data_IF_675541531253
#
_entry.id   IF_675541531253
#
_cell.length_a   1.000
_cell.length_b   1.000
_cell.length_c   1.000
_cell.angle_alpha   90.00
_cell.angle_beta   90.00
_cell.angle_gamma   90.00
#
_symmetry.space_group_name_H-M   'P 1'
#
loop_
_entity.id
_entity.type
_entity.pdbx_description
1 polymer ?
#
# COMPACT_ATOMS: atom_id res chain seq x y z
N UNK A 1 46.02 -7.53 27.14
CA UNK A 1 45.05 -8.13 26.18
C UNK A 1 43.52 -7.31 26.78
N UNK A 2 43.47 -7.04 28.06
CA UNK A 2 41.21 -6.11 28.76
C UNK A 2 41.63 -4.82 28.00
N UNK A 3 42.28 -3.87 27.51
CA UNK A 3 42.48 -2.76 26.40
C UNK A 3 41.51 -2.64 25.07
N UNK A 4 41.79 -3.59 24.40
CA UNK A 4 41.93 -3.98 22.96
C UNK A 4 40.27 -4.90 22.92
N UNK A 5 39.72 -5.36 23.56
CA UNK A 5 38.74 -6.46 23.81
C UNK A 5 37.29 -5.06 23.57
N UNK A 6 37.97 -4.47 24.90
CA UNK A 6 37.04 -2.89 24.98
C UNK A 6 36.78 -2.14 23.96
N UNK A 7 37.67 -1.79 23.25
CA UNK A 7 37.81 -0.84 21.72
C UNK A 7 36.90 -1.77 20.98
N UNK A 8 36.75 -2.70 20.40
CA UNK A 8 36.27 -3.61 19.61
C UNK A 8 35.04 -3.56 19.86
N UNK A 9 34.35 -3.62 20.97
CA UNK A 9 33.00 -4.13 21.13
C UNK A 9 32.70 -2.39 21.37
N UNK A 10 33.33 -1.16 21.45
CA UNK A 10 32.87 -0.32 21.40
C UNK A 10 32.53 0.12 19.53
N UNK A 11 33.19 0.10 19.32
CA UNK A 11 33.52 0.12 17.95
C UNK A 11 32.44 -0.62 17.11
N UNK A 12 32.14 -2.08 17.18
CA UNK A 12 30.75 -2.57 16.90
C UNK A 12 29.79 -1.98 17.60
N UNK A 13 29.56 -1.68 18.54
CA UNK A 13 28.06 -0.96 18.91
C UNK A 13 27.72 0.10 18.36
N UNK A 14 29.12 0.69 18.08
CA UNK A 14 28.99 2.04 17.25
C UNK A 14 28.76 1.83 15.39
N UNK A 15 29.12 0.41 14.91
CA UNK A 15 28.58 0.24 13.65
C UNK A 15 27.49 -0.13 12.82
N UNK A 16 26.45 -0.81 14.69
CA UNK A 16 25.23 -0.69 14.55
C UNK A 16 24.30 0.15 14.31
N UNK A 17 24.54 1.49 14.54
CA UNK A 17 23.98 2.76 14.76
C UNK A 17 23.94 2.86 13.46
N UNK A 18 24.69 2.97 12.43
CA UNK A 18 24.80 4.05 11.39
C UNK A 18 24.28 3.21 10.37
N UNK A 19 23.53 2.52 10.22
CA UNK A 19 22.71 1.66 9.02
C UNK A 19 21.19 1.56 9.25
N UNK A 20 20.95 2.46 9.89
CA UNK A 20 19.44 2.86 10.06
C UNK A 20 18.89 3.58 8.56
N UNK A 21 18.14 2.47 7.67
CA UNK A 21 17.25 3.20 6.57
C UNK A 21 16.27 3.60 6.78
N UNK A 22 16.20 5.07 7.46
CA UNK A 22 14.90 4.93 7.59
C UNK A 22 13.79 5.06 6.05
N UNK A 23 12.77 3.90 6.66
CA UNK A 23 11.94 3.26 5.23
C UNK A 23 10.66 4.53 5.64
N UNK A 24 10.52 5.17 4.81
CA UNK A 24 9.21 6.19 4.83
C UNK A 24 7.74 5.32 4.01
N UNK A 25 6.66 5.71 4.63
CA UNK A 25 5.31 5.31 3.78
C UNK A 25 4.34 6.11 3.71
N UNK A 26 3.31 5.64 2.86
CA UNK A 26 2.60 6.57 1.84
C UNK A 26 1.15 5.71 2.13
N UNK A 27 0.18 6.97 2.39
CA UNK A 27 -1.10 6.06 2.17
C UNK A 27 -1.32 5.99 0.77
N UNK A 28 -2.10 4.97 0.75
CA UNK A 28 -2.87 4.81 -0.59
C UNK A 28 -4.10 4.04 -0.95
N UNK A 29 -5.16 4.20 -1.66
CA UNK A 29 -6.35 3.22 -1.96
C UNK A 29 -6.15 1.90 -1.97
N UNK A 30 -6.47 1.11 -1.10
CA UNK A 30 -6.11 -0.19 -1.70
C UNK A 30 -7.38 -0.90 -2.20
N UNK A 31 -9.03 -0.50 -1.88
CA UNK A 31 -10.50 -1.23 -1.94
C UNK A 31 -11.01 0.10 -2.18
N UNK A 32 -12.18 -0.07 -3.17
CA UNK A 32 -13.00 1.38 -3.60
C UNK A 32 -14.22 0.09 -4.01
N UNK A 33 -15.06 0.66 -3.71
CA UNK A 33 -16.98 0.60 -4.44
C UNK A 33 -16.63 1.77 -5.66
N UNK A 34 -17.09 1.45 -6.97
CA UNK A 34 -18.48 2.63 -7.47
C UNK A 34 -19.34 1.52 -8.35
N UNK A 35 -20.54 2.64 -8.74
CA UNK A 35 -21.15 1.90 -9.71
C UNK A 35 -21.41 2.30 -11.13
N UNK A 36 -21.49 1.57 -11.97
CA UNK A 36 -21.55 1.43 -13.53
C UNK A 36 -22.94 2.00 -13.98
N UNK A 37 -23.35 2.86 -14.10
CA UNK A 37 -24.78 3.22 -14.63
C UNK A 37 -24.32 2.72 -15.82
N UNK A 38 -26.07 2.14 -16.07
CA UNK A 38 -26.15 0.96 -17.21
C UNK A 38 -27.00 1.93 -18.40
N UNK A 39 -27.70 2.95 -17.98
CA UNK A 39 -28.01 3.46 -18.66
C UNK A 39 -27.48 4.86 -19.58
N UNK A 40 -26.66 5.25 -19.25
CA UNK A 40 -25.53 6.08 -19.22
C UNK A 40 -23.82 5.88 -19.58
N UNK A 41 -24.35 4.59 -19.11
CA UNK A 41 -22.42 4.38 -19.76
C UNK A 41 -21.28 5.19 -18.99
N UNK A 42 -20.97 4.82 -17.50
CA UNK A 42 -20.34 5.91 -16.95
C UNK A 42 -20.49 5.52 -15.17
N UNK A 43 -19.36 5.91 -14.72
CA UNK A 43 -18.66 4.98 -13.37
C UNK A 43 -19.16 6.44 -12.78
N UNK A 44 -19.91 5.87 -11.67
CA UNK A 44 -20.67 7.01 -10.43
C UNK A 44 -20.88 6.81 -9.38
N UNK A 45 -20.47 7.42 -7.88
CA UNK A 45 -20.71 6.75 -6.93
C UNK A 45 -19.99 5.92 -6.18
N UNK A 46 -18.52 6.37 -6.23
CA UNK A 46 -17.57 5.98 -5.56
C UNK A 46 -17.35 5.83 -3.70
N UNK A 47 -17.34 5.04 -3.08
CA UNK A 47 -17.77 4.76 -1.85
C UNK A 47 -16.70 3.88 -1.46
N UNK A 48 -16.82 3.44 0.44
CA UNK A 48 -16.57 2.67 0.51
C UNK A 48 -15.12 2.17 0.74
N UNK A 49 -14.00 3.24 0.75
CA UNK A 49 -12.95 3.50 0.27
C UNK A 49 -12.31 2.83 1.60
N UNK A 50 -11.35 1.86 1.40
CA UNK A 50 -10.03 1.49 2.09
C UNK A 50 -8.50 1.68 1.77
N UNK A 51 -7.85 2.39 2.82
CA UNK A 51 -6.64 3.06 2.72
C UNK A 51 -5.61 2.23 3.42
N UNK A 52 -4.35 2.02 2.57
CA UNK A 52 -3.38 1.29 3.64
C UNK A 52 -1.90 2.04 3.46
N UNK A 53 -1.72 1.88 4.47
CA UNK A 53 0.30 2.91 4.32
C UNK A 53 1.18 1.53 3.76
N UNK A 54 2.03 1.84 2.73
CA UNK A 54 2.92 1.18 2.18
C UNK A 54 4.37 1.83 1.66
N UNK A 55 5.39 1.13 1.98
CA UNK A 55 6.30 1.67 1.89
C UNK A 55 6.66 2.83 0.94
N UNK A 56 7.50 3.69 1.04
CA UNK A 56 7.59 5.21 -0.56
C UNK A 56 7.75 4.33 -2.32
N UNK A 57 9.23 3.71 -1.55
CA UNK A 57 9.71 2.67 -2.80
C UNK A 57 8.69 1.70 -3.49
N UNK A 58 7.39 0.85 -3.15
CA UNK A 58 6.37 0.64 -3.35
C UNK A 58 6.03 1.50 -4.73
N UNK A 59 5.39 0.52 -5.73
CA UNK A 59 4.82 1.07 -6.88
C UNK A 59 3.66 0.76 -6.88
N UNK A 60 2.23 1.20 -8.16
CA UNK A 60 1.64 0.55 -8.37
C UNK A 60 1.28 -0.70 -9.39
N UNK A 61 1.11 -1.54 -9.28
CA UNK A 61 0.94 -2.68 -10.41
C UNK A 61 -0.21 -3.08 -11.25
N UNK A 62 -1.12 -2.84 -11.08
CA UNK A 62 -2.34 -2.94 -11.65
C UNK A 62 -3.64 -2.70 -10.32
N UNK A 63 -5.05 -3.20 -10.98
CA UNK A 63 -5.99 -3.77 -10.15
C UNK A 63 -7.01 -4.73 -10.56
N UNK A 64 -7.55 -5.57 -9.99
CA UNK A 64 -8.84 -6.24 -10.02
C UNK A 64 -9.81 -5.55 -10.03
N UNK A 65 -11.08 -5.80 -11.04
CA UNK A 65 -12.42 -5.27 -10.76
C UNK A 65 -13.60 -6.28 -10.87
N UNK A 66 -14.27 -6.54 -9.93
CA UNK A 66 -15.68 -7.51 -10.04
C UNK A 66 -16.77 -7.08 -9.35
N UNK A 67 -17.68 -7.55 -10.38
CA UNK A 67 -18.90 -7.18 -9.96
C UNK A 67 -19.58 -7.62 -9.06
N UNK A 68 -19.74 -7.06 -7.68
CA UNK A 68 -20.24 -7.31 -6.39
C UNK A 68 -21.70 -7.39 -5.72
N UNK A 69 -22.42 -6.52 -7.25
CA UNK A 69 -23.39 -6.19 -6.64
C UNK A 69 -24.89 -5.35 -8.42
N UNK A 70 -25.81 -4.98 -8.34
CA UNK A 70 -26.57 -4.96 -9.47
C UNK A 70 -27.94 -3.78 -8.30
N UNK A 71 -28.50 -2.98 -9.64
CA UNK A 71 -30.03 -2.20 -8.89
C UNK A 71 -30.97 -2.14 -10.53
N UNK A 72 -31.45 -1.44 -9.97
CA UNK A 72 -32.45 -1.06 -11.25
C UNK A 72 -31.45 -0.38 -12.47
N UNK A 73 -30.48 0.35 -12.60
CA UNK A 73 -29.89 0.92 -13.60
C UNK A 73 -28.18 1.23 -13.38
N UNK A 74 -27.93 0.00 -12.21
CA UNK A 74 -26.21 0.34 -11.86
C UNK A 74 -26.22 -1.10 -11.72
N UNK A 75 -24.73 -1.27 -12.14
CA UNK A 75 -24.15 -2.64 -11.90
C UNK A 75 -22.79 -1.83 -10.69
N UNK A 76 -22.54 -2.79 -9.75
CA UNK A 76 -21.46 -2.51 -8.50
C UNK A 76 -20.43 -2.94 -8.72
N UNK A 77 -19.47 -2.07 -8.65
CA UNK A 77 -17.93 -2.67 -8.74
C UNK A 77 -16.93 -2.62 -7.41
N UNK A 78 -16.31 -3.33 -7.45
CA UNK A 78 -15.40 -3.62 -6.02
C UNK A 78 -14.15 -3.09 -7.14
N UNK A 79 -13.13 -2.71 -7.27
CA UNK A 79 -11.87 -2.03 -7.39
C UNK A 79 -10.78 -3.13 -6.22
N UNK A 80 -10.26 -3.44 -6.35
CA UNK A 80 -8.68 -3.92 -5.81
C UNK A 80 -7.39 -3.29 -6.23
N UNK A 81 -6.34 -2.50 -5.56
CA UNK A 81 -5.14 -2.07 -6.35
C UNK A 81 -4.34 -2.86 -5.94
N UNK A 82 -3.15 -3.49 -6.60
CA UNK A 82 -2.13 -3.72 -6.14
C UNK A 82 -0.73 -2.88 -5.96
N UNK A 83 -0.20 -3.07 -5.59
CA UNK A 83 1.31 -2.34 -4.89
C UNK A 83 2.51 -3.57 -4.96
N UNK A 84 3.33 -2.80 -5.80
CA UNK A 84 4.80 -3.55 -5.28
C UNK A 84 4.94 -3.89 -4.26
N UNK A 85 5.96 -5.01 -3.78
CA UNK A 85 5.67 -5.59 -2.26
C UNK A 85 4.94 -6.53 -1.18
N UNK A 86 4.02 -6.35 -2.55
CA UNK A 86 2.72 -7.48 -2.21
C UNK A 86 1.71 -6.71 -1.19
N UNK A 87 1.30 -5.01 -1.34
CA UNK A 87 0.40 -4.40 -0.75
C UNK A 87 -0.99 -4.63 -1.99
#
# INVERSE_FOLDING_TARGET
MKKSAKVALLAGLLSIGLFQSSVSAVTVTKKYWYDWNTAFEYSMNYHNHQYISIPSWSRYKGYDEYKIGEGWNYHRYEVINYYSGGY
#
